data_IF_496748960407
#
_entry.id   IF_496748960407
#
_cell.length_a   1.000
_cell.length_b   1.000
_cell.length_c   1.000
_cell.angle_alpha   90.00
_cell.angle_beta   90.00
_cell.angle_gamma   90.00
#
_symmetry.space_group_name_H-M   'P 1'
#
loop_
_entity.id
_entity.type
_entity.pdbx_description
1 polymer ?
#
# COMPACT_ATOMS: atom_id res chain seq x y z
N UNK A 1 16.47 10.57 -9.45
CA UNK A 1 15.03 9.48 -9.54
C UNK A 1 15.35 8.44 -8.38
N UNK A 2 13.84 8.68 -7.85
CA UNK A 2 13.65 7.09 -7.31
C UNK A 2 12.29 6.45 -6.89
N UNK A 3 12.13 5.25 -6.79
CA UNK A 3 11.64 4.53 -6.52
C UNK A 3 11.36 4.09 -5.26
N UNK A 4 10.34 4.82 -4.26
CA UNK A 4 10.42 4.08 -2.72
C UNK A 4 9.07 2.88 -2.97
N UNK A 5 9.18 2.22 -2.35
CA UNK A 5 7.89 1.40 -1.79
C UNK A 5 7.15 1.38 -0.32
N UNK A 6 6.07 1.89 -0.21
CA UNK A 6 5.56 1.82 1.41
C UNK A 6 4.33 0.56 1.50
N UNK A 7 4.59 -0.32 2.25
CA UNK A 7 3.73 -1.10 2.44
C UNK A 7 2.92 -0.81 4.22
N UNK A 8 1.98 -1.26 3.90
CA UNK A 8 0.81 -0.57 4.78
C UNK A 8 -0.25 -1.94 5.64
N UNK A 9 0.00 -1.91 6.57
CA UNK A 9 -1.24 -2.84 7.22
C UNK A 9 -2.13 -1.95 7.42
N UNK A 10 -4.22 -2.47 7.00
CA UNK A 10 -5.04 -1.43 7.22
C UNK A 10 -4.99 -0.68 9.01
N UNK A 11 -5.92 0.02 9.20
CA UNK A 11 -6.17 0.63 10.48
C UNK A 11 -7.01 -0.55 10.93
N UNK A 12 -7.11 0.42 13.01
CA UNK A 12 -8.16 -0.62 13.49
C UNK A 12 -9.36 -0.84 13.09
N UNK A 13 -10.08 -1.76 12.89
CA UNK A 13 -11.40 -2.06 12.75
C UNK A 13 -12.55 -2.20 13.87
N UNK A 14 -13.78 -1.70 13.22
CA UNK A 14 -15.03 -2.23 14.06
C UNK A 14 -15.04 -3.16 15.02
N UNK A 15 -14.85 -4.57 13.90
CA UNK A 15 -15.44 -5.68 14.62
C UNK A 15 -13.99 -6.17 15.87
N UNK A 16 -12.72 -5.44 15.64
CA UNK A 16 -11.90 -5.65 16.63
C UNK A 16 -12.10 -5.33 17.90
N UNK A 17 -13.12 -4.08 17.85
CA UNK A 17 -13.24 -3.31 19.61
C UNK A 17 -14.96 -3.37 19.42
N UNK A 18 -15.83 -3.75 18.90
CA UNK A 18 -17.25 -4.36 19.25
C UNK A 18 -17.44 -6.04 18.59
N UNK A 19 -17.39 -6.67 19.81
CA UNK A 19 -17.30 -8.46 19.52
C UNK A 19 -19.39 -8.80 19.07
N UNK A 20 -20.31 -7.41 19.14
CA UNK A 20 -21.55 -7.63 18.27
C UNK A 20 -21.04 -7.81 17.09
N UNK A 21 -20.46 -6.99 16.46
CA UNK A 21 -20.21 -6.17 14.90
C UNK A 21 -20.45 -7.58 14.13
N UNK A 22 -20.42 -8.87 14.32
CA UNK A 22 -20.62 -10.21 13.62
C UNK A 22 -21.93 -10.32 13.46
N UNK A 23 -22.70 -9.92 14.43
CA UNK A 23 -24.00 -9.93 14.45
C UNK A 23 -25.27 -9.40 13.60
N UNK A 24 -24.82 -7.71 14.02
CA UNK A 24 -25.43 -6.48 13.70
C UNK A 24 -25.20 -6.41 12.31
N UNK A 25 -24.21 -6.99 11.36
CA UNK A 25 -23.77 -5.97 10.66
C UNK A 25 -24.37 -7.19 9.16
N UNK A 26 -24.78 -6.26 8.35
CA UNK A 26 -25.19 -7.10 6.66
C UNK A 26 -23.89 -7.95 6.05
N UNK A 27 -22.55 -7.20 6.33
CA UNK A 27 -21.51 -7.57 6.03
C UNK A 27 -20.05 -7.71 6.85
N UNK A 28 -20.16 -8.92 7.89
CA UNK A 28 -19.23 -9.27 8.96
C UNK A 28 -18.17 -9.82 8.32
N UNK A 29 -17.92 -9.78 7.06
CA UNK A 29 -16.43 -10.39 6.43
C UNK A 29 -15.58 -8.91 6.15
N UNK A 30 -16.49 -7.99 6.04
CA UNK A 30 -16.10 -6.32 5.27
C UNK A 30 -16.20 -5.14 6.22
N UNK A 31 -15.48 -5.60 7.49
CA UNK A 31 -15.99 -4.73 9.10
C UNK A 31 -15.28 -3.06 8.38
N UNK A 32 -15.52 -2.14 8.86
CA UNK A 32 -14.77 -0.85 8.44
C UNK A 32 -14.18 -0.61 9.36
N UNK A 33 -13.43 0.50 9.57
CA UNK A 33 -12.39 1.38 10.09
C UNK A 33 -13.30 1.84 11.54
N UNK A 34 -12.55 1.49 12.66
CA UNK A 34 -13.37 2.52 13.84
C UNK A 34 -12.54 3.92 13.36
N UNK A 35 -13.24 4.82 14.04
CA UNK A 35 -12.72 6.68 14.37
C UNK A 35 -11.07 6.44 14.24
N UNK A 36 -10.71 5.90 15.32
CA UNK A 36 -9.28 5.57 15.44
C UNK A 36 -8.58 4.92 14.73
N UNK A 37 -8.99 3.75 13.36
CA UNK A 37 -8.14 3.83 12.28
C UNK A 37 -8.19 4.52 11.22
N UNK A 38 -9.23 5.56 11.27
CA UNK A 38 -9.43 6.69 10.22
C UNK A 38 -8.12 7.75 10.63
N UNK A 39 -8.29 7.99 11.83
CA UNK A 39 -7.13 9.02 12.49
C UNK A 39 -5.90 8.11 12.42
N UNK A 40 -5.83 6.59 12.27
CA UNK A 40 -4.22 6.21 12.23
C UNK A 40 -4.26 6.26 10.56
N UNK A 41 -4.75 6.11 9.99
CA UNK A 41 -4.20 5.66 8.27
C UNK A 41 -4.26 7.77 7.92
N UNK A 42 -4.64 8.68 8.29
CA UNK A 42 -4.68 9.93 8.04
C UNK A 42 -3.13 10.78 8.71
N UNK A 43 -2.66 9.66 10.08
CA UNK A 43 -1.55 10.21 10.11
C UNK A 43 -0.49 9.34 9.96
N UNK A 44 -0.72 8.24 9.28
CA UNK A 44 0.37 7.35 8.26
C UNK A 44 0.12 8.26 7.38
N UNK A 45 -0.08 9.14 6.29
CA UNK A 45 -0.27 9.72 5.09
C UNK A 45 0.75 10.55 5.43
N UNK A 46 0.46 11.15 6.61
CA UNK A 46 1.51 12.50 6.85
C UNK A 46 2.65 12.04 7.24
N UNK A 47 3.14 10.93 8.00
CA UNK A 47 4.52 10.53 8.37
C UNK A 47 5.14 10.08 6.97
N UNK A 48 4.13 9.73 6.14
CA UNK A 48 4.76 8.80 4.72
C UNK A 48 5.39 9.61 3.69
N UNK A 49 4.69 11.25 3.73
CA UNK A 49 5.14 12.41 3.39
C UNK A 49 6.37 12.77 3.63
N UNK A 50 6.44 12.99 5.01
CA UNK A 50 8.14 13.55 6.54
C UNK A 50 8.94 12.40 6.05
N UNK A 51 8.75 11.18 5.79
CA UNK A 51 9.70 10.67 5.44
C UNK A 51 10.20 10.12 3.74
N UNK A 52 9.57 10.72 3.16
CA UNK A 52 9.98 10.59 2.07
C UNK A 52 10.59 12.15 1.36
N UNK A 53 10.43 13.18 2.02
CA UNK A 53 10.86 14.59 2.00
C UNK A 53 13.09 14.20 2.42
N UNK A 54 12.97 13.12 3.60
CA UNK A 54 14.23 13.43 3.86
C UNK A 54 15.50 12.81 3.08
N UNK A 55 14.61 11.78 1.47
CA UNK A 55 14.97 10.76 0.63
C UNK A 55 15.28 11.97 -0.03
N UNK A 56 14.18 13.06 -0.65
CA UNK A 56 14.47 14.36 -1.53
C UNK A 56 15.78 15.52 -1.10
N UNK A 57 15.67 15.67 0.32
CA UNK A 57 16.54 16.79 1.11
C UNK A 57 18.23 16.53 0.81
N UNK A 58 18.88 15.42 0.65
CA UNK A 58 19.80 14.99 0.45
C UNK A 58 20.52 15.19 -1.11
N UNK A 59 19.18 15.59 -1.78
CA UNK A 59 19.05 15.81 -3.42
C UNK A 59 19.14 17.33 -3.84
N UNK A 60 19.67 18.95 -2.63
CA UNK A 60 19.52 19.13 -2.49
C UNK A 60 19.36 20.98 -4.11
N UNK A 61 19.44 20.06 -5.18
CA UNK A 61 19.87 20.83 -6.58
C UNK A 61 18.09 20.28 -7.41
N UNK A 62 17.19 19.61 -6.70
CA UNK A 62 16.31 18.95 -7.64
C UNK A 62 14.90 19.13 -6.83
N UNK A 63 14.23 20.47 -7.24
CA UNK A 63 12.76 20.41 -7.39
C UNK A 63 11.44 19.34 -7.81
N UNK A 64 11.73 18.14 -7.64
CA UNK A 64 11.69 17.16 -7.95
C UNK A 64 9.76 16.85 -7.61
N UNK A 65 9.05 16.44 -8.77
CA UNK A 65 7.40 16.19 -8.76
C UNK A 65 7.66 14.71 -8.21
N UNK A 66 7.26 14.41 -7.29
CA UNK A 66 6.21 12.71 -6.67
C UNK A 66 4.83 12.72 -7.14
N UNK A 67 5.43 11.42 -7.73
CA UNK A 67 4.35 10.85 -8.24
C UNK A 67 3.67 9.95 -7.22
N UNK A 68 2.52 9.65 -6.45
CA UNK A 68 1.99 8.71 -5.57
C UNK A 68 1.23 7.98 -6.07
N UNK A 69 1.45 6.44 -5.92
CA UNK A 69 0.45 5.38 -6.91
C UNK A 69 -0.32 4.63 -5.20
N UNK A 70 -1.24 4.55 -4.69
CA UNK A 70 -1.53 4.09 -3.79
C UNK A 70 -2.63 2.48 -4.34
N UNK A 71 -2.09 1.59 -4.09
CA UNK A 71 -3.11 0.03 -4.14
C UNK A 71 -3.50 -0.22 -3.00
N UNK A 72 -4.55 -0.22 -3.12
CA UNK A 72 -5.41 -1.10 -2.15
C UNK A 72 -6.08 -2.63 -2.36
N UNK A 73 -6.01 -3.35 -1.32
CA UNK A 73 -6.79 -4.30 -1.62
C UNK A 73 -8.51 -4.12 -1.29
N UNK A 74 -9.52 -4.45 -2.18
CA UNK A 74 -10.75 -4.31 -2.16
C UNK A 74 -11.63 -4.50 -0.65
N UNK A 75 -11.32 -5.30 0.30
CA UNK A 75 -11.75 -4.92 1.84
C UNK A 75 -12.04 -3.27 2.25
N UNK A 76 -13.12 -3.35 2.72
CA UNK A 76 -13.65 -2.01 3.41
C UNK A 76 -12.36 -0.67 4.14
N UNK A 77 -11.96 -2.04 5.14
CA UNK A 77 -10.73 -1.59 5.87
C UNK A 77 -9.86 -1.01 5.26
N UNK A 78 -9.29 -1.64 4.33
CA UNK A 78 -7.94 -1.42 3.80
C UNK A 78 -8.13 -0.29 2.58
N UNK A 79 -9.24 -0.10 2.11
CA UNK A 79 -9.72 1.51 0.81
C UNK A 79 -10.11 2.50 2.04
N UNK A 80 -10.48 2.22 2.79
CA UNK A 80 -10.22 3.49 3.85
C UNK A 80 -9.23 3.93 4.74
N UNK A 81 -8.31 2.85 4.73
CA UNK A 81 -7.25 2.78 4.88
C UNK A 81 -6.24 3.93 4.10
N UNK A 82 -6.05 3.54 2.79
CA UNK A 82 -5.70 3.79 1.85
C UNK A 82 -6.06 5.57 1.43
N UNK A 83 -7.29 6.02 1.78
CA UNK A 83 -7.95 6.80 1.50
C UNK A 83 -7.21 7.83 2.67
N UNK A 84 -7.34 7.90 4.07
CA UNK A 84 -6.77 8.11 4.88
C UNK A 84 -5.10 8.80 4.53
N UNK A 85 -4.67 7.70 4.11
CA UNK A 85 -3.52 7.80 3.73
C UNK A 85 -3.36 8.98 2.73
N UNK A 86 -4.53 8.95 1.69
CA UNK A 86 -4.16 10.03 0.55
C UNK A 86 -4.38 11.44 1.24
N UNK A 87 -5.65 11.61 2.12
CA UNK A 87 -5.97 12.70 2.74
C UNK A 87 -4.64 13.59 3.57
N UNK A 88 -3.90 12.39 4.19
CA UNK A 88 -3.07 12.96 5.15
C UNK A 88 -1.43 13.31 4.46
N UNK A 89 -1.30 13.04 3.08
CA UNK A 89 -0.33 13.15 2.17
C UNK A 89 -0.77 14.71 1.81
N UNK A 90 -2.09 14.87 1.05
CA UNK A 90 -2.44 15.78 1.02
C UNK A 90 -2.19 17.51 1.79
N UNK A 91 -2.63 17.31 3.51
CA UNK A 91 -3.30 17.59 4.33
C UNK A 91 -1.00 18.01 4.22
N UNK A 92 -0.04 17.53 4.47
CA UNK A 92 1.16 17.80 4.67
C UNK A 92 1.67 18.30 3.71
N UNK A 93 0.80 18.57 1.88
CA UNK A 93 1.68 19.43 0.95
C UNK A 93 0.00 19.78 0.18
N UNK A 94 -0.13 21.37 0.62
CA UNK A 94 -1.71 21.93 0.31
C UNK A 94 -1.40 22.17 -1.17
N UNK A 95 -0.08 22.22 -1.75
CA UNK A 95 0.35 22.78 -3.07
C UNK A 95 0.44 21.60 -3.73
N UNK A 96 -0.02 20.34 -3.91
CA UNK A 96 -0.08 18.87 -4.33
C UNK A 96 -1.01 18.73 -5.45
N UNK A 97 -0.97 18.59 -6.45
CA UNK A 97 -2.16 18.76 -7.98
C UNK A 97 -2.22 17.46 -7.58
N UNK A 98 -3.96 17.56 -7.13
CA UNK A 98 -4.90 16.68 -6.98
C UNK A 98 -4.63 14.87 -7.81
N UNK A 99 -4.36 15.19 -9.18
CA UNK A 99 -3.78 14.11 -10.18
C UNK A 99 -2.04 13.60 -9.66
N UNK A 100 -1.77 14.36 -8.83
CA UNK A 100 -0.45 13.59 -8.05
C UNK A 100 -0.72 12.15 -7.32
N UNK A 101 -1.50 12.21 -7.23
CA UNK A 101 -1.87 11.05 -5.84
C UNK A 101 -3.04 9.86 -6.74
N UNK A 102 -2.67 8.78 -7.32
CA UNK A 102 -3.52 7.73 -8.30
C UNK A 102 -4.03 6.59 -7.10
N UNK A 103 -4.93 6.23 -7.21
CA UNK A 103 -5.73 5.33 -6.37
C UNK A 103 -6.41 4.01 -7.25
N UNK A 104 -5.53 2.83 -6.62
CA UNK A 104 -6.03 1.43 -7.36
C UNK A 104 -6.48 0.60 -6.81
N UNK A 105 -7.33 -0.37 -7.18
CA UNK A 105 -8.06 -1.74 -6.30
C UNK A 105 -7.97 -2.62 -6.82
N UNK A 106 -6.49 -3.16 -5.90
CA UNK A 106 -5.91 -4.50 -6.34
C UNK A 106 -6.49 -6.16 -5.81
N UNK A 107 -7.14 -6.91 -6.25
CA UNK A 107 -7.57 -7.84 -5.18
C UNK A 107 -6.35 -8.71 -5.24
N UNK A 108 -5.29 -8.88 -5.50
CA UNK A 108 -4.27 -9.71 -5.78
C UNK A 108 -3.62 -9.17 -4.19
N UNK A 109 -3.82 -8.14 -3.87
CA UNK A 109 -3.06 -8.26 -2.38
C UNK A 109 -3.91 -8.24 -1.21
N UNK A 110 -5.15 -8.96 -1.52
CA UNK A 110 -6.01 -9.16 -0.83
C UNK A 110 -5.77 -10.21 0.70
N UNK A 111 -6.40 -10.13 1.88
CA UNK A 111 -6.08 -10.74 2.87
C UNK A 111 -5.88 -12.79 2.93
N UNK A 112 -5.11 -13.25 4.08
CA UNK A 112 -5.48 -14.74 3.14
C UNK A 112 -6.96 -15.57 4.31
N UNK A 113 -7.26 -15.99 2.90
CA UNK A 113 -8.96 -16.52 3.01
C UNK A 113 -8.66 -17.92 3.46
N UNK A 114 -8.38 -17.83 4.55
CA UNK A 114 -8.10 -19.26 5.54
C UNK A 114 -9.61 -19.67 6.57
N UNK A 115 -10.03 -20.77 6.82
CA UNK A 115 -10.71 -20.99 7.33
C UNK A 115 -10.86 -20.56 9.52
N UNK A 116 -9.20 -19.98 9.47
CA UNK A 116 -9.41 -19.73 10.85
C UNK A 116 -9.47 -18.05 11.09
N UNK A 117 -9.38 -17.36 9.86
CA UNK A 117 -10.17 -15.81 9.63
C UNK A 117 -11.47 -15.71 8.81
N UNK A 118 -11.79 -16.46 8.15
CA UNK A 118 -12.83 -16.40 7.52
C UNK A 118 -13.63 -17.67 7.71
N UNK A 119 -15.27 -17.37 8.13
CA UNK A 119 -16.17 -19.23 8.32
C UNK A 119 -16.55 -19.65 6.79
N UNK A 120 -16.52 -18.32 6.08
CA UNK A 120 -16.88 -18.96 4.31
C UNK A 120 -16.38 -18.20 3.86
N UNK A 121 -16.34 -18.52 2.42
CA UNK A 121 -15.73 -17.48 1.34
C UNK A 121 -15.92 -16.16 1.82
N UNK A 122 -15.16 -15.22 1.24
CA UNK A 122 -15.59 -13.77 1.23
C UNK A 122 -15.61 -13.55 -0.31
N UNK A 123 -17.26 -12.81 -0.59
CA UNK A 123 -17.75 -12.87 -1.87
C UNK A 123 -17.05 -12.04 -2.95
N UNK A 124 -17.06 -12.12 -4.06
CA UNK A 124 -16.05 -11.66 -5.33
C UNK A 124 -16.85 -10.27 -6.08
N UNK A 125 -18.13 -9.73 -5.22
CA UNK A 125 -19.07 -8.98 -5.46
C UNK A 125 -18.90 -7.72 -4.55
N UNK A 126 -17.40 -7.86 -3.56
CA UNK A 126 -17.37 -7.14 -2.63
C UNK A 126 -16.33 -5.99 -3.42
N UNK A 127 -15.86 -6.73 -4.98
CA UNK A 127 -14.77 -5.97 -6.17
C UNK A 127 -15.27 -4.86 -6.64
N UNK A 128 -16.84 -5.47 -7.24
CA UNK A 128 -17.37 -4.42 -7.70
C UNK A 128 -18.17 -3.17 -7.10
N UNK A 129 -18.59 -3.52 -5.73
CA UNK A 129 -19.29 -3.16 -4.62
C UNK A 129 -18.13 -1.69 -4.47
N UNK A 130 -17.17 -2.31 -4.16
CA UNK A 130 -16.04 -1.15 -3.48
C UNK A 130 -15.40 -0.03 -5.24
N UNK A 131 -15.38 -0.72 -6.39
CA UNK A 131 -15.28 -0.06 -7.15
C UNK A 131 -16.90 1.26 -7.71
N UNK A 132 -17.29 0.86 -7.05
CA UNK A 132 -19.08 1.00 -7.45
C UNK A 132 -19.03 2.39 -6.29
N UNK A 133 -18.81 2.62 -5.27
CA UNK A 133 -18.74 3.07 -4.04
C UNK A 133 -17.37 4.00 -4.52
N UNK A 134 -16.34 4.25 -4.93
CA UNK A 134 -15.39 4.66 -5.04
C UNK A 134 -15.47 5.56 -6.81
N UNK A 135 -16.37 4.90 -7.29
CA UNK A 135 -16.54 6.16 -8.77
C UNK A 135 -18.26 7.21 -8.21
N UNK A 136 -18.81 6.68 -6.91
CA UNK A 136 -19.67 7.49 -6.24
C UNK A 136 -19.17 8.99 -5.95
N UNK A 137 -18.07 8.38 -4.96
CA UNK A 137 -17.32 9.32 -4.22
C UNK A 137 -16.88 10.24 -5.16
N UNK A 138 -16.19 9.67 -6.26
CA UNK A 138 -15.99 10.57 -7.25
C UNK A 138 -16.54 11.74 -8.35
N UNK A 139 -17.74 11.04 -8.42
CA UNK A 139 -19.04 11.94 -8.91
C UNK A 139 -19.63 12.92 -8.00
N UNK A 140 -19.08 12.63 -6.45
CA UNK A 140 -20.36 13.60 -5.72
C UNK A 140 -19.06 14.55 -5.05
N UNK A 141 -17.81 14.25 -6.04
CA UNK A 141 -16.92 15.63 -5.39
C UNK A 141 -16.35 15.93 -6.76
N UNK A 142 -17.10 15.73 -7.71
CA UNK A 142 -17.48 16.94 -9.14
C UNK A 142 -18.46 17.34 -9.19
N UNK A 143 -19.30 17.06 -8.88
CA UNK A 143 -21.13 17.51 -8.49
C UNK A 143 -20.73 18.95 -7.00
N UNK A 144 -19.98 18.90 -6.43
CA UNK A 144 -19.62 19.80 -5.11
C UNK A 144 -18.61 21.22 -6.02
N UNK A 145 -17.74 20.44 -7.23
CA UNK A 145 -16.72 21.54 -7.87
C UNK A 145 -17.64 22.64 -7.96
N UNK A 146 -18.77 22.77 -8.03
CA UNK A 146 -19.29 24.11 -8.34
C UNK A 146 -19.30 25.54 -7.51
N UNK A 147 -18.79 24.73 -5.90
CA UNK A 147 -18.12 25.74 -4.99
C UNK A 147 -17.18 25.26 -5.03
N UNK A 148 -16.33 25.06 -5.53
CA UNK A 148 -14.81 26.29 -5.71
C UNK A 148 -13.98 25.14 -5.22
N UNK A 149 -13.43 24.22 -4.95
CA UNK A 149 -12.65 23.00 -3.99
C UNK A 149 -13.02 21.67 -3.99
N UNK A 150 -11.86 20.74 -5.11
CA UNK A 150 -12.29 19.18 -4.43
C UNK A 150 -12.28 18.77 -3.39
N UNK A 151 -13.37 18.01 -2.85
CA UNK A 151 -13.07 17.55 -1.38
C UNK A 151 -11.67 16.18 -1.66
N UNK A 152 -11.83 15.76 -2.85
CA UNK A 152 -11.13 14.15 -2.98
C UNK A 152 -9.44 14.54 -3.16
N UNK A 153 -8.66 13.94 -2.14
CA UNK A 153 -7.36 13.99 -1.93
C UNK A 153 -6.32 13.54 -3.73
N UNK A 154 -7.27 12.52 -4.10
CA UNK A 154 -6.14 11.59 -4.80
C UNK A 154 -7.71 11.35 -6.29
N UNK A 155 -6.68 10.65 -7.20
CA UNK A 155 -7.23 10.55 -8.47
C UNK A 155 -8.10 8.95 -8.75
N UNK A 156 -8.75 8.13 -8.67
CA UNK A 156 -9.06 6.98 -9.27
C UNK A 156 -8.48 6.64 -10.22
N UNK A 157 -7.91 5.58 -10.87
CA UNK A 157 -7.64 5.04 -11.72
C UNK A 157 -8.04 3.86 -12.41
N UNK A 158 -9.25 4.61 -12.70
CA UNK A 158 -10.34 3.86 -13.27
C UNK A 158 -9.70 2.58 -14.73
N UNK A 159 -9.03 2.81 -15.17
CA UNK A 159 -8.43 2.18 -15.96
C UNK A 159 -6.97 1.07 -15.71
N UNK A 160 -7.13 1.23 -14.94
CA UNK A 160 -6.44 0.16 -14.10
C UNK A 160 -7.00 -1.61 -14.11
N UNK A 161 -6.47 -2.03 -14.87
CA UNK A 161 -6.33 -3.88 -14.93
C UNK A 161 -5.88 -4.24 -13.89
N UNK A 162 -6.64 -4.84 -12.81
CA UNK A 162 -6.22 -5.74 -11.81
C UNK A 162 -5.27 -7.02 -11.96
N UNK A 163 -4.65 -7.46 -11.71
CA UNK A 163 -3.96 -8.31 -11.81
C UNK A 163 -4.53 -9.98 -11.39
N UNK A 164 -5.62 -9.79 -10.55
CA UNK A 164 -6.45 -9.95 -10.48
C UNK A 164 -7.85 -9.91 -10.08
N UNK A 165 -9.00 -10.45 -11.26
CA UNK A 165 -10.61 -9.97 -11.04
C UNK A 165 -10.91 -10.85 -10.25
N UNK A 166 -10.60 -11.60 -9.57
CA UNK A 166 -11.26 -12.27 -8.51
C UNK A 166 -10.34 -12.26 -6.88
N UNK A 167 -10.82 -12.47 -5.86
CA UNK A 167 -10.55 -12.39 -4.34
C UNK A 167 -9.81 -13.87 -4.30
N UNK A 168 -8.82 -13.78 -3.74
CA UNK A 168 -8.44 -15.31 -3.12
C UNK A 168 -9.05 -16.58 -2.76
N UNK A 169 -8.88 -17.38 -3.31
CA UNK A 169 -9.59 -18.49 -3.25
C UNK A 169 -10.00 -19.27 -1.76
N UNK A 170 -11.33 -19.81 -1.56
CA UNK A 170 -11.67 -20.08 0.16
C UNK A 170 -11.65 -21.62 -0.04
N UNK A 171 -11.13 -22.37 0.90
CA UNK A 171 -10.02 -21.84 1.66
C UNK A 171 -8.55 -21.66 0.99
N UNK A 172 -7.65 -20.74 1.17
CA UNK A 172 -6.32 -20.38 0.76
C UNK A 172 -5.13 -21.35 1.32
N UNK A 173 -4.00 -22.08 0.36
CA UNK A 173 -3.26 -22.15 1.17
C UNK A 173 -2.16 -21.54 1.52
N UNK A 174 -1.79 -22.03 2.67
CA UNK A 174 -0.12 -20.94 2.93
C UNK A 174 0.25 -20.36 2.09
N UNK A 175 1.39 -21.74 1.11
CA UNK A 175 2.07 -21.51 0.21
C UNK A 175 1.31 -20.89 -1.19
N UNK A 176 -0.34 -20.95 -1.21
CA UNK A 176 -0.57 -20.02 -2.26
C UNK A 176 -0.96 -18.54 -1.88
N UNK A 177 -1.21 -18.57 -1.19
CA UNK A 177 -1.67 -17.15 -0.42
C UNK A 177 0.61 -16.64 -0.50
N UNK A 178 1.16 -17.07 -0.34
CA UNK A 178 2.82 -15.97 0.17
C UNK A 178 2.83 -15.80 -1.46
N UNK A 179 2.79 -17.03 -2.43
CA UNK A 179 3.15 -17.00 -3.66
C UNK A 179 2.24 -15.47 -4.63
N UNK A 180 0.75 -15.90 -4.61
CA UNK A 180 0.14 -14.53 -5.01
C UNK A 180 0.15 -13.40 -4.35
N UNK A 181 1.08 -13.10 -2.85
CA UNK A 181 1.45 -11.82 -2.11
C UNK A 181 2.96 -11.52 -3.26
N UNK A 182 3.54 -12.72 -3.11
CA UNK A 182 4.82 -12.08 -4.00
C UNK A 182 4.63 -11.81 -5.62
N UNK A 183 3.78 -12.82 -6.26
CA UNK A 183 3.44 -12.43 -7.54
C UNK A 183 2.76 -10.91 -7.97
N UNK A 184 2.07 -10.48 -6.69
CA UNK A 184 1.55 -9.38 -7.42
C UNK A 184 2.24 -8.24 -6.95
N UNK A 185 3.34 -8.57 -5.98
CA UNK A 185 4.13 -7.42 -5.64
C UNK A 185 5.05 -6.88 -6.61
N UNK A 186 5.64 -8.38 -7.59
CA UNK A 186 6.08 -7.96 -8.77
C UNK A 186 5.94 -7.42 -10.16
N UNK A 187 4.48 -7.72 -9.94
CA UNK A 187 3.44 -7.29 -11.06
C UNK A 187 3.18 -5.84 -11.03
N UNK A 188 3.11 -5.39 -9.81
CA UNK A 188 2.64 -3.90 -8.93
C UNK A 188 4.10 -3.53 -9.73
N UNK A 189 5.33 -3.77 -9.21
CA UNK A 189 6.29 -3.16 -9.38
C UNK A 189 7.52 -3.10 -10.55
N UNK A 190 7.53 -4.04 -11.32
CA UNK A 190 7.84 -4.22 -12.62
C UNK A 190 7.77 -3.31 -13.64
N UNK A 191 6.66 -2.52 -13.77
CA UNK A 191 6.19 -1.38 -15.07
C UNK A 191 6.79 -0.14 -14.36
N UNK A 192 6.54 0.18 -12.67
CA UNK A 192 7.53 1.12 -12.14
C UNK A 192 8.93 1.04 -12.94
N UNK A 193 9.28 0.28 -12.39
CA UNK A 193 11.30 -0.37 -12.38
C UNK A 193 11.31 -0.17 -13.68
N UNK A 194 10.74 -0.21 -15.07
CA UNK A 194 11.12 -0.11 -15.91
C UNK A 194 10.85 1.28 -16.65
N UNK A 195 9.81 2.01 -16.03
CA UNK A 195 10.00 3.51 -16.61
C UNK A 195 10.80 4.30 -15.88
N UNK A 196 11.47 3.49 -14.34
CA UNK A 196 12.22 4.46 -14.08
C UNK A 196 13.85 4.67 -14.96
N UNK A 197 13.61 3.58 -15.90
CA UNK A 197 15.12 3.32 -17.01
C UNK A 197 14.65 4.86 -18.34
N UNK A 198 13.21 5.18 -17.93
CA UNK A 198 13.36 6.38 -19.24
C UNK A 198 12.76 7.53 -18.90
N UNK A 199 12.57 7.97 -17.84
CA UNK A 199 11.98 9.13 -17.14
C UNK A 199 13.21 9.93 -15.68
N UNK A 200 13.81 10.31 -15.86
CA UNK A 200 15.03 10.73 -14.30
C UNK A 200 14.35 11.66 -13.97
N UNK A 201 13.58 12.28 -13.99
CA UNK A 201 13.20 13.59 -13.42
C UNK A 201 12.12 13.44 -12.49
N UNK A 202 11.61 12.33 -12.28
CA UNK A 202 10.47 11.67 -11.58
C UNK A 202 10.56 11.06 -9.95
N UNK A 203 10.07 11.15 -8.92
CA UNK A 203 10.40 10.29 -7.89
C UNK A 203 9.06 9.98 -7.91
N UNK A 204 8.80 8.84 -8.15
CA UNK A 204 7.92 7.71 -7.85
C UNK A 204 7.49 6.74 -6.12
N UNK A 205 5.94 6.85 -5.78
CA UNK A 205 6.04 6.26 -4.24
C UNK A 205 5.08 5.62 -4.64
N UNK A 206 5.44 4.24 -4.84
CA UNK A 206 3.89 3.19 -4.34
C UNK A 206 3.56 2.95 -3.05
N UNK A 207 2.44 3.06 -3.03
CA UNK A 207 2.03 2.71 -1.30
C UNK A 207 1.20 1.19 -1.69
N UNK A 208 1.08 0.06 -0.86
CA UNK A 208 0.66 -1.11 -1.04
C UNK A 208 -0.41 -1.11 0.67
N UNK A 209 -1.56 -0.67 0.27
CA UNK A 209 -2.63 -1.09 1.61
C UNK A 209 -3.05 -2.26 1.71
N UNK A 210 -2.37 -2.99 2.71
CA UNK A 210 -3.06 -4.37 2.88
C UNK A 210 -3.20 -5.31 4.06
N UNK A 211 -3.01 -6.40 4.48
CA UNK A 211 -3.31 -7.18 5.60
C UNK A 211 -2.04 -7.80 6.24
N UNK A 212 -2.23 -7.91 7.38
CA UNK A 212 -0.88 -8.70 8.29
C UNK A 212 -0.24 -9.99 7.41
N UNK A 213 -0.66 -11.03 6.44
CA UNK A 213 -0.29 -12.01 6.16
C UNK A 213 0.40 -11.41 4.96
N UNK A 214 -0.38 -10.34 3.85
CA UNK A 214 -0.21 -10.20 2.83
C UNK A 214 1.20 -9.14 2.24
N UNK A 215 1.15 -8.56 4.01
CA UNK A 215 2.04 -7.09 3.98
C UNK A 215 3.43 -8.41 4.41
N UNK A 216 3.72 -9.34 5.58
CA UNK A 216 4.75 -10.10 5.57
C UNK A 216 5.45 -10.65 3.93
N UNK A 217 4.66 -10.99 3.44
CA UNK A 217 5.07 -11.87 2.16
C UNK A 217 5.64 -10.95 1.05
N UNK A 218 4.97 -9.62 1.15
CA UNK A 218 6.00 -8.03 0.28
C UNK A 218 6.96 -7.54 0.86
N UNK A 219 6.86 -7.86 2.13
CA UNK A 219 8.40 -7.69 2.92
C UNK A 219 9.40 -8.63 2.85
N UNK A 220 8.90 -9.38 2.88
CA UNK A 220 10.17 -10.89 2.41
C UNK A 220 10.36 -11.30 0.74
N UNK A 221 9.92 -10.92 -0.17
CA UNK A 221 9.77 -10.49 -1.00
C UNK A 221 10.97 -9.16 -1.45
N UNK A 222 10.92 -8.15 -1.09
CA UNK A 222 11.56 -6.71 -1.00
C UNK A 222 13.35 -7.48 -0.26
N UNK A 223 13.03 -8.09 0.67
CA UNK A 223 14.56 -8.76 1.10
C UNK A 223 14.10 -9.96 1.87
N UNK A 224 14.76 -10.96 0.90
CA UNK A 224 14.53 -12.39 1.34
C UNK A 224 15.25 -12.77 2.66
N UNK A 225 14.28 -13.26 4.13
CA UNK A 225 14.62 -13.56 5.67
C UNK A 225 14.38 -12.60 5.82
N UNK A 226 13.97 -11.45 5.65
CA UNK A 226 13.49 -10.64 6.52
C UNK A 226 12.46 -11.04 7.81
N UNK A 227 12.55 -11.02 9.05
CA UNK A 227 11.68 -11.74 10.01
C UNK A 227 9.66 -11.23 9.91
N UNK A 228 9.38 -12.30 10.03
CA UNK A 228 8.19 -12.68 9.65
C UNK A 228 7.79 -11.68 11.67
N UNK A 229 6.96 -10.70 11.66
CA UNK A 229 6.57 -9.91 12.52
C UNK A 229 4.81 -9.91 12.89
N UNK A 230 4.59 -9.63 13.94
CA UNK A 230 2.99 -9.40 14.09
C UNK A 230 3.05 -8.03 13.40
N UNK A 231 2.44 -7.68 12.69
CA UNK A 231 2.05 -6.19 12.09
C UNK A 231 1.01 -5.26 12.47
N UNK A 232 1.75 -4.47 13.20
CA UNK A 232 0.30 -3.86 13.99
C UNK A 232 -0.20 -3.04 13.15
N UNK A 233 -1.55 -2.45 13.60
CA UNK A 233 -2.56 -1.34 12.49
C UNK A 233 -1.67 -0.59 11.79
N UNK A 234 -1.92 -0.13 10.62
CA UNK A 234 -0.78 1.47 10.33
C UNK A 234 0.42 1.28 10.45
N UNK A 235 0.82 -0.19 10.80
CA UNK A 235 2.37 -0.21 10.64
C UNK A 235 2.86 -0.25 9.25
N UNK A 236 3.68 0.46 8.81
CA UNK A 236 4.40 0.82 8.21
C UNK A 236 5.86 0.27 7.51
N UNK A 237 6.32 -0.50 6.84
CA UNK A 237 7.74 -0.87 6.07
C UNK A 237 7.87 0.21 4.97
N UNK A 238 9.14 0.65 4.88
CA UNK A 238 10.04 1.49 3.85
C UNK A 238 10.92 -0.10 2.89
N UNK A 239 10.60 0.36 1.93
CA UNK A 239 11.50 -0.70 0.57
C UNK A 239 11.91 0.80 -0.29
N UNK A 240 13.44 0.22 -0.74
CA UNK A 240 13.71 1.33 -1.80
C UNK A 240 14.36 0.66 -3.14
N UNK A 241 14.22 0.90 -4.25
CA UNK A 241 15.09 0.18 -5.21
C UNK A 241 16.28 0.90 -5.73
N UNK A 242 17.25 -0.07 -5.48
CA UNK A 242 18.88 0.80 -6.00
C UNK A 242 18.75 -0.34 -7.30
N UNK A 243 18.91 0.31 -8.62
CA UNK A 243 19.65 -0.09 -9.85
C UNK A 243 20.66 -0.61 -9.83
N UNK A 244 21.30 -1.82 -10.81
CA UNK A 244 22.37 -1.82 -10.57
C UNK A 244 23.51 -1.42 -11.21
N UNK A 245 24.33 -0.70 -10.87
CA UNK A 245 25.27 -0.27 -11.57
C UNK A 245 26.27 -0.87 -12.52
N UNK A 246 26.39 -0.25 -13.92
CA UNK A 246 26.88 -1.21 -14.81
C UNK A 246 28.30 -1.10 -14.46
N UNK A 247 29.38 -0.09 -13.68
CA UNK A 247 30.52 -0.25 -13.37
C UNK A 247 31.10 -0.88 -12.10
N UNK A 248 30.27 -1.41 -11.21
CA UNK A 248 30.68 -1.57 -9.82
C UNK A 248 31.40 -2.99 -9.63
N UNK A 249 32.56 -3.28 -10.33
CA UNK A 249 33.36 -4.45 -9.59
C UNK A 249 32.94 -4.85 -8.51
N UNK A 250 32.13 -5.48 -8.00
CA UNK A 250 31.94 -6.15 -6.50
C UNK A 250 33.15 -6.84 -6.07
N UNK A 251 34.05 -6.92 -5.13
CA UNK A 251 35.11 -7.80 -4.57
C UNK A 251 34.13 -9.01 -3.94
N UNK A 252 34.12 -9.61 -4.34
CA UNK A 252 33.59 -10.96 -3.48
C UNK A 252 34.32 -10.89 -2.19
N UNK A 253 33.33 -10.59 -1.16
CA UNK A 253 33.77 -11.11 0.15
C UNK A 253 33.14 -12.37 0.18
N UNK A 254 33.61 -13.21 0.48
CA UNK A 254 34.02 -14.60 0.43
C UNK A 254 33.53 -14.52 2.28
N UNK A 255 31.90 -14.77 2.10
CA UNK A 255 31.56 -15.34 3.75
C UNK A 255 29.97 -15.08 3.75
N UNK A 256 28.86 -15.01 3.23
CA UNK A 256 27.90 -15.05 3.02
C UNK A 256 27.05 -15.65 1.88
N UNK A 257 26.46 -16.86 1.59
CA UNK A 257 26.48 -17.58 1.11
C UNK A 257 25.20 -16.82 0.02
N UNK A 258 25.86 -17.27 -1.49
CA UNK A 258 24.84 -17.06 -2.39
C UNK A 258 23.38 -17.19 -2.65
N UNK A 259 22.80 -16.13 -2.63
CA UNK A 259 20.63 -16.16 -2.64
C UNK A 259 20.46 -15.02 -2.45
N UNK A 260 21.08 -13.99 -3.11
CA UNK A 260 20.45 -12.47 -3.40
C UNK A 260 20.04 -12.61 -4.72
N UNK A 261 18.35 -12.09 -4.55
CA UNK A 261 17.09 -13.00 -5.79
C UNK A 261 17.63 -11.83 -6.64
N UNK A 262 18.01 -12.10 -7.79
CA UNK A 262 18.51 -12.38 -9.31
C UNK A 262 17.37 -11.07 -9.95
N UNK A 263 16.96 -9.88 -9.83
CA UNK A 263 16.90 -9.08 -10.94
C UNK A 263 18.41 -8.58 -11.77
N UNK A 264 18.25 -8.07 -13.05
CA UNK A 264 19.85 -8.28 -13.95
C UNK A 264 19.67 -6.60 -13.85
N UNK A 265 18.57 -5.86 -13.11
CA UNK A 265 18.26 -4.55 -13.40
C UNK A 265 18.69 -3.55 -11.89
N UNK A 266 18.62 -4.36 -10.73
CA UNK A 266 18.46 -4.08 -9.55
C UNK A 266 17.76 -4.59 -8.17
N UNK A 267 18.20 -4.37 -7.13
CA UNK A 267 17.69 -4.89 -5.53
C UNK A 267 16.69 -3.76 -5.07
N UNK A 268 15.95 -4.06 -4.08
CA UNK A 268 15.12 -3.73 -3.03
C UNK A 268 15.70 -3.72 -1.89
N UNK A 269 15.93 -2.61 -0.69
CA UNK A 269 16.10 -2.71 0.29
C UNK A 269 15.47 -1.73 1.35
N UNK A 270 15.51 -2.68 2.56
CA UNK A 270 14.51 -2.84 3.32
C UNK A 270 15.24 -1.18 4.35
N UNK A 271 14.67 -0.17 4.92
CA UNK A 271 15.41 0.80 5.53
C UNK A 271 14.44 0.93 6.85
N UNK A 272 12.97 0.67 6.79
CA UNK A 272 12.10 0.72 7.78
C UNK A 272 11.16 -0.35 8.00
N UNK A 273 10.95 -0.76 8.79
CA UNK A 273 10.43 -2.48 8.96
C UNK A 273 9.28 -2.24 9.92
N UNK A 274 7.96 -2.40 9.72
CA UNK A 274 6.62 -2.56 10.67
C UNK A 274 6.38 -1.48 11.68
N UNK A 275 6.99 -0.29 11.16
CA UNK A 275 7.09 0.67 12.34
C UNK A 275 5.45 1.20 12.77
N UNK A 276 5.86 1.60 14.10
CA UNK A 276 4.38 2.16 14.50
C UNK A 276 4.54 3.41 15.79
N UNK A 277 5.87 4.31 15.35
CA UNK A 277 6.46 5.03 16.14
C UNK A 277 5.65 6.27 15.57
N UNK A 278 5.29 6.36 14.47
CA UNK A 278 4.10 7.91 13.84
C UNK A 278 2.77 7.96 14.86
N UNK A 279 2.58 6.36 15.21
CA UNK A 279 0.75 6.63 15.86
C UNK A 279 0.75 6.52 17.45
N UNK A 280 2.49 6.90 18.20
CA UNK A 280 2.09 7.14 19.21
C UNK A 280 1.63 7.79 20.41
N UNK A 281 1.25 9.20 19.51
CA UNK A 281 0.25 9.77 20.53
C UNK A 281 -1.16 9.48 19.90
N UNK A 282 -1.46 8.81 19.26
CA UNK A 282 -3.16 8.39 19.05
C UNK A 282 -4.02 8.00 19.99
N UNK A 283 -4.10 9.10 20.45
CA UNK A 283 -5.42 8.41 22.27
C UNK A 283 -6.96 7.59 21.36
N UNK A 284 -6.93 6.46 22.49
CA UNK A 284 -8.23 5.65 21.61
C UNK A 284 -9.37 6.44 22.06
#
# INVERSE_FOLDING_TARGET
MSLTLFIIRHGERVDSVDPNFRFTSPTPYDAPLTSKGKRQAKRTGAYIHDIQLETVVKDIDRQRKVEYVIYTSPLLRTVETAIGIAEGIASSRPNLPIDSIQFRIEPAISDWHFQSYNRKAIPNSIIESRTKELCLLIKQDQDTKDQNQSQLSFKADLDYEPISTELPAYPEGIMDALARCSNAFEKITSPFIERLRQDPLKDIVLIIVTHGWCFNAIQDACSKGSPWVEVRYCAVTRARWIPKDENSEYIYDIGKDALDDNSSAGKWTLDIMANIEHLKDIKV
#
